data_IF_218529343869
#
_entry.id   IF_218529343869
#
_cell.length_a   1.000
_cell.length_b   1.000
_cell.length_c   1.000
_cell.angle_alpha   90.00
_cell.angle_beta   90.00
_cell.angle_gamma   90.00
#
_symmetry.space_group_name_H-M   'P 1'
#
loop_
_entity.id
_entity.type
_entity.pdbx_description
1 polymer ?
#
# COMPACT_ATOMS: atom_id res chain seq x y z
N UNK A 1 -29.28 39.59 21.89
CA UNK A 1 -28.97 38.17 22.06
C UNK A 1 -27.39 38.00 22.12
N UNK A 2 -27.49 37.31 23.21
CA UNK A 2 -26.02 36.51 23.89
C UNK A 2 -25.35 35.13 22.51
N UNK A 3 -24.34 35.98 21.96
CA UNK A 3 -23.97 34.40 21.30
C UNK A 3 -22.95 33.51 21.79
N UNK A 4 -23.33 32.07 21.43
CA UNK A 4 -22.91 30.82 22.41
C UNK A 4 -21.61 31.12 20.94
N UNK A 5 -20.21 30.24 22.00
CA UNK A 5 -19.02 30.21 21.50
C UNK A 5 -19.31 29.11 20.22
N UNK A 6 -18.29 29.28 19.47
CA UNK A 6 -18.65 28.19 18.43
C UNK A 6 -17.85 26.32 19.25
N UNK A 7 -18.42 25.39 18.17
CA UNK A 7 -17.81 24.09 19.15
C UNK A 7 -16.38 24.25 18.16
N UNK A 8 -15.58 22.84 18.99
CA UNK A 8 -14.50 22.79 18.47
C UNK A 8 -14.40 21.61 18.57
N UNK A 9 -14.27 20.90 17.53
CA UNK A 9 -13.95 19.78 17.13
C UNK A 9 -12.41 18.94 17.52
N UNK A 10 -12.11 17.57 18.07
CA UNK A 10 -10.84 17.57 18.88
C UNK A 10 -10.51 16.17 18.70
N UNK A 11 -9.30 15.96 17.89
CA UNK A 11 -8.74 14.43 17.55
C UNK A 11 -8.58 13.69 18.69
N UNK A 12 -9.36 12.35 18.80
CA UNK A 12 -9.83 11.16 19.51
C UNK A 12 -8.94 10.50 19.16
N UNK A 13 -8.66 9.15 20.53
CA UNK A 13 -8.27 7.64 20.20
C UNK A 13 -8.80 7.19 18.88
N UNK A 14 -10.50 7.38 18.52
CA UNK A 14 -11.07 6.59 17.53
C UNK A 14 -10.69 6.96 16.05
N UNK A 15 -9.97 8.58 15.94
CA UNK A 15 -9.71 8.88 14.88
C UNK A 15 -7.88 8.54 14.51
N UNK A 16 -7.52 8.03 15.24
CA UNK A 16 -6.28 7.28 15.10
C UNK A 16 -6.21 6.11 14.75
N UNK A 17 -7.51 4.99 15.82
CA UNK A 17 -7.36 3.80 15.54
C UNK A 17 -7.77 3.51 14.10
N UNK A 18 -8.89 4.49 13.67
CA UNK A 18 -9.35 4.44 12.17
C UNK A 18 -8.17 4.86 10.92
N UNK A 19 -7.21 5.50 11.36
CA UNK A 19 -6.08 6.12 10.51
C UNK A 19 -5.49 4.62 10.26
N UNK A 20 -4.86 4.02 11.53
CA UNK A 20 -4.13 2.74 11.63
C UNK A 20 -4.63 2.07 10.75
N UNK A 21 -5.94 1.69 10.81
CA UNK A 21 -6.49 0.32 10.22
C UNK A 21 -6.20 0.45 8.46
N UNK A 22 -6.66 1.74 7.73
CA UNK A 22 -6.85 1.87 7.12
C UNK A 22 -5.22 2.04 6.16
N UNK A 23 -4.14 2.62 7.21
CA UNK A 23 -2.84 2.23 7.00
C UNK A 23 -2.18 1.03 7.11
N UNK A 24 -3.09 0.13 7.58
CA UNK A 24 -2.17 -1.73 7.41
C UNK A 24 -2.76 -2.33 6.49
N UNK A 25 -4.16 -2.02 5.68
CA UNK A 25 -4.65 -2.46 5.22
C UNK A 25 -4.05 -2.02 3.37
N UNK A 26 -3.57 -0.24 3.62
CA UNK A 26 -2.67 -0.40 2.79
C UNK A 26 -1.21 -0.91 2.19
N UNK A 27 -1.00 -1.39 3.29
CA UNK A 27 0.23 -2.00 3.51
C UNK A 27 0.21 -3.50 3.06
N UNK A 28 -1.02 -4.31 3.49
CA UNK A 28 -1.37 -5.13 2.65
C UNK A 28 -1.09 -5.23 1.24
N UNK A 29 -2.27 -4.52 0.38
CA UNK A 29 -2.04 -4.38 -0.88
C UNK A 29 -1.07 -4.02 -1.15
N UNK A 30 -0.25 -2.70 -0.61
CA UNK A 30 1.32 -2.67 -1.63
C UNK A 30 2.53 -3.79 -1.05
N UNK A 31 1.88 -4.64 -0.05
CA UNK A 31 3.26 -5.96 -0.10
C UNK A 31 2.76 -6.82 -1.15
N UNK A 32 1.45 -6.83 -1.50
CA UNK A 32 0.61 -8.05 -2.32
C UNK A 32 1.11 -7.36 -3.72
N UNK A 33 1.41 -6.21 -4.11
CA UNK A 33 1.56 -5.45 -5.06
C UNK A 33 2.72 -5.87 -5.07
N UNK A 34 4.01 -5.70 -4.87
CA UNK A 34 5.44 -6.04 -4.79
C UNK A 34 5.89 -7.43 -5.01
N UNK A 35 4.87 -8.58 -3.88
CA UNK A 35 4.96 -9.93 -4.12
C UNK A 35 4.49 -10.20 -5.82
N UNK A 36 3.82 -9.93 -6.76
CA UNK A 36 3.64 -9.71 -7.90
C UNK A 36 4.48 -9.17 -8.58
N UNK A 37 4.95 -7.92 -8.68
CA UNK A 37 5.76 -7.09 -9.33
C UNK A 37 7.15 -8.37 -9.16
N UNK A 38 7.79 -8.78 -8.28
CA UNK A 38 8.66 -9.64 -8.50
C UNK A 38 8.54 -10.68 -9.24
N UNK A 39 7.62 -11.37 -8.66
CA UNK A 39 7.04 -12.51 -9.70
C UNK A 39 7.06 -12.30 -10.87
N UNK A 40 6.58 -11.14 -11.60
CA UNK A 40 6.59 -10.77 -13.20
C UNK A 40 8.17 -10.72 -12.87
N UNK A 41 8.96 -10.09 -12.61
CA UNK A 41 10.48 -9.52 -13.04
C UNK A 41 11.18 -10.85 -12.94
N UNK A 42 10.90 -12.07 -11.68
CA UNK A 42 11.69 -13.09 -11.80
C UNK A 42 11.49 -13.97 -13.04
N UNK A 43 10.08 -14.03 -13.48
CA UNK A 43 9.54 -14.83 -15.02
C UNK A 43 10.77 -13.66 -16.49
N UNK A 44 10.58 -12.83 -16.35
CA UNK A 44 11.29 -12.04 -17.28
C UNK A 44 12.35 -12.26 -17.94
N UNK A 45 12.95 -12.49 -16.10
CA UNK A 45 14.62 -12.38 -16.03
C UNK A 45 14.58 -14.30 -16.88
N UNK A 46 13.94 -15.56 -16.35
CA UNK A 46 13.94 -16.23 -16.45
C UNK A 46 13.87 -16.60 -18.49
N UNK A 47 13.16 -16.11 -18.80
CA UNK A 47 12.93 -16.24 -20.11
C UNK A 47 13.38 -15.29 -21.30
N UNK A 48 14.64 -14.20 -20.70
CA UNK A 48 16.12 -14.16 -21.23
C UNK A 48 16.91 -15.12 -21.08
N UNK A 49 17.50 -15.93 -20.25
CA UNK A 49 18.22 -16.50 -19.77
C UNK A 49 18.08 -18.01 -20.73
N UNK A 50 17.11 -18.44 -21.37
CA UNK A 50 16.78 -19.64 -22.40
C UNK A 50 17.07 -18.88 -23.47
N UNK A 51 16.26 -17.62 -23.90
CA UNK A 51 16.54 -17.01 -24.88
C UNK A 51 17.81 -16.88 -25.56
N UNK A 52 19.17 -16.39 -24.39
CA UNK A 52 20.52 -16.13 -24.67
C UNK A 52 21.04 -17.54 -25.15
N UNK A 53 20.12 -18.70 -24.32
CA UNK A 53 20.99 -20.10 -24.23
C UNK A 53 21.07 -20.83 -25.51
N UNK A 54 19.44 -20.76 -26.07
CA UNK A 54 18.98 -21.23 -26.98
C UNK A 54 19.97 -20.60 -28.62
N UNK A 55 19.72 -18.85 -28.17
CA UNK A 55 20.49 -19.02 -29.79
C UNK A 55 22.14 -18.69 -30.12
N UNK A 56 22.86 -19.17 -28.99
CA UNK A 56 24.49 -19.24 -29.02
C UNK A 56 24.61 -20.13 -29.40
#
# INVERSE_FOLDING_TARGET
MLRRPATTLTITSEDVAAYEDRRAREALVAAQQARRAAAVAAAQAQAQQEADMEGG
#
